data_IF_906988333958
#
_entry.id   IF_906988333958
#
_cell.length_a   1.000
_cell.length_b   1.000
_cell.length_c   1.000
_cell.angle_alpha   90.00
_cell.angle_beta   90.00
_cell.angle_gamma   90.00
#
_symmetry.space_group_name_H-M   'P 1'
#
loop_
_entity.id
_entity.type
_entity.pdbx_description
1 polymer ?
#
# COMPACT_ATOMS: atom_id res chain seq x y z
N UNK A 1 -30.07 -3.59 -30.17
CA UNK A 1 -29.85 -3.56 -28.87
C UNK A 1 -28.62 -2.63 -28.56
N UNK A 2 -28.40 -1.63 -28.48
CA UNK A 2 -26.82 -1.04 -28.15
C UNK A 2 -26.87 -0.83 -26.73
N UNK A 3 -25.83 -1.03 -26.08
CA UNK A 3 -25.56 -0.19 -24.85
C UNK A 3 -24.82 0.47 -24.78
N UNK A 4 -24.66 1.93 -24.75
CA UNK A 4 -23.99 2.64 -24.72
C UNK A 4 -23.09 2.54 -23.46
N UNK A 5 -21.26 2.52 -23.49
CA UNK A 5 -21.07 3.09 -22.50
C UNK A 5 -21.20 4.34 -22.26
N UNK A 6 -21.21 4.14 -20.65
CA UNK A 6 -21.40 5.71 -19.76
C UNK A 6 -20.28 5.92 -19.15
N UNK A 7 -19.81 6.92 -19.60
CA UNK A 7 -18.58 7.63 -18.79
C UNK A 7 -18.88 7.97 -17.66
N UNK A 8 -17.93 7.30 -16.42
CA UNK A 8 -18.31 7.57 -15.23
C UNK A 8 -18.47 9.54 -15.20
N UNK A 9 -18.72 9.68 -14.54
CA UNK A 9 -19.23 11.10 -14.17
C UNK A 9 -17.85 11.74 -13.25
N UNK A 10 -17.12 12.22 -13.85
CA UNK A 10 -16.14 13.16 -13.61
C UNK A 10 -16.18 14.08 -12.10
N UNK A 11 -17.51 13.93 -12.01
CA UNK A 11 -17.96 15.17 -11.54
C UNK A 11 -18.00 14.72 -9.30
N UNK A 12 -18.04 13.63 -9.75
CA UNK A 12 -18.26 12.79 -8.19
C UNK A 12 -16.24 13.12 -7.55
N UNK A 13 -15.38 12.93 -8.36
CA UNK A 13 -14.01 13.07 -8.11
C UNK A 13 -13.40 14.22 -7.18
N UNK A 14 -14.45 15.73 -7.89
CA UNK A 14 -14.34 16.53 -7.09
C UNK A 14 -14.84 17.43 -5.99
N UNK A 15 -15.13 16.52 -5.43
CA UNK A 15 -15.87 16.48 -4.18
C UNK A 15 -15.06 15.64 -3.30
N UNK A 16 -14.10 15.08 -3.10
CA UNK A 16 -12.98 14.97 -2.53
C UNK A 16 -12.23 15.74 -2.78
N UNK A 17 -11.85 16.46 -1.62
CA UNK A 17 -10.99 17.48 -1.07
C UNK A 17 -9.17 17.33 -1.20
N UNK A 18 -9.01 16.99 -2.68
CA UNK A 18 -7.52 16.51 -3.20
C UNK A 18 -7.02 17.81 -2.36
N UNK A 19 -6.81 18.47 -2.10
CA UNK A 19 -5.91 19.63 -1.54
C UNK A 19 -5.80 19.37 0.03
N UNK A 20 -6.65 18.77 0.42
CA UNK A 20 -6.73 18.38 2.23
C UNK A 20 -6.10 17.82 2.27
N UNK A 21 -6.39 16.34 1.34
CA UNK A 21 -5.59 15.58 1.56
C UNK A 21 -3.80 15.80 0.95
N UNK A 22 -3.71 16.30 -0.05
CA UNK A 22 -2.16 16.73 -0.68
C UNK A 22 -1.64 17.48 0.49
N UNK A 23 -2.25 18.31 1.52
CA UNK A 23 -1.32 18.80 2.29
C UNK A 23 -0.87 18.40 3.35
N UNK A 24 -1.96 17.09 3.92
CA UNK A 24 -1.99 16.30 4.88
C UNK A 24 -0.69 15.20 4.64
N UNK A 25 -1.05 14.88 3.35
CA UNK A 25 0.37 13.94 2.65
C UNK A 25 1.69 14.52 2.25
N UNK A 26 1.57 15.73 1.69
CA UNK A 26 2.42 16.35 2.17
C UNK A 26 3.43 16.68 3.28
N UNK A 27 3.29 16.93 4.25
CA UNK A 27 3.43 16.49 5.45
C UNK A 27 4.03 15.54 5.86
N UNK A 28 3.12 14.11 5.68
CA UNK A 28 4.06 12.81 5.96
C UNK A 28 4.83 12.66 4.91
N UNK A 29 4.89 13.15 3.45
CA UNK A 29 6.42 12.84 2.63
C UNK A 29 7.40 13.70 3.35
N UNK A 30 7.18 14.80 3.71
CA UNK A 30 8.25 15.29 3.75
C UNK A 30 8.96 15.22 5.46
N UNK A 31 8.17 14.59 6.02
CA UNK A 31 8.69 13.95 7.49
C UNK A 31 9.23 12.80 7.03
N UNK A 32 9.09 11.86 6.34
CA UNK A 32 9.49 10.38 5.76
C UNK A 32 10.71 10.56 4.54
N UNK A 33 10.69 12.62 4.09
CA UNK A 33 12.24 12.48 2.84
C UNK A 33 11.82 12.06 1.91
N UNK A 34 10.31 11.15 1.74
CA UNK A 34 10.55 10.64 0.56
C UNK A 34 10.35 11.91 -0.77
N UNK A 35 10.99 11.40 -1.95
CA UNK A 35 11.34 12.66 -2.60
C UNK A 35 9.82 12.49 -3.85
N UNK A 36 9.41 13.34 -4.76
CA UNK A 36 8.41 13.42 -5.56
C UNK A 36 8.47 12.74 -6.76
N UNK A 37 9.82 12.01 -7.08
CA UNK A 37 10.37 11.05 -7.99
C UNK A 37 10.47 9.66 -7.51
N UNK A 38 9.81 9.52 -5.81
CA UNK A 38 9.82 7.84 -5.42
C UNK A 38 8.57 7.90 -5.76
N UNK A 39 7.53 8.44 -6.04
CA UNK A 39 5.91 8.48 -6.09
C UNK A 39 5.86 8.79 -7.60
N UNK A 40 4.52 8.09 -7.78
CA UNK A 40 4.11 7.70 -9.22
C UNK A 40 2.48 7.88 -8.64
N UNK A 41 1.89 9.31 -8.95
CA UNK A 41 0.51 9.50 -8.47
C UNK A 41 -0.64 9.76 -9.54
N UNK A 42 -0.24 8.75 -10.69
CA UNK A 42 -1.22 7.95 -11.41
C UNK A 42 -1.59 6.69 -10.63
N UNK A 43 -1.34 5.94 -9.86
CA UNK A 43 -1.65 5.31 -9.04
C UNK A 43 -2.36 5.13 -7.43
N UNK A 44 -2.34 6.78 -7.47
CA UNK A 44 -3.52 7.24 -6.58
C UNK A 44 -4.69 6.71 -6.43
N UNK A 45 -5.40 5.63 -5.65
CA UNK A 45 -6.65 5.62 -4.86
C UNK A 45 -6.85 6.09 -3.58
N UNK A 46 -8.08 6.22 -3.85
CA UNK A 46 -9.07 6.68 -2.40
C UNK A 46 -9.63 5.67 -2.11
N UNK A 47 -9.21 4.00 -1.07
CA UNK A 47 -10.41 2.82 -0.97
C UNK A 47 -11.60 3.64 0.53
N UNK A 48 -11.32 4.98 0.81
CA UNK A 48 -12.39 5.69 1.69
C UNK A 48 -13.81 5.65 1.08
N UNK A 49 -13.92 5.91 -0.30
CA UNK A 49 -15.17 6.15 -0.65
C UNK A 49 -15.80 4.73 -0.61
N UNK A 50 -17.35 5.01 -0.40
CA UNK A 50 -18.23 4.06 0.07
C UNK A 50 -18.71 3.51 -1.51
N UNK A 51 -19.13 2.52 -1.82
CA UNK A 51 -19.61 1.84 -2.84
C UNK A 51 -18.26 0.62 -3.41
N UNK A 52 -16.93 0.74 -2.89
CA UNK A 52 -16.26 -0.10 -3.74
C UNK A 52 -16.23 -1.51 -3.20
N UNK A 53 -16.24 -2.64 -4.19
CA UNK A 53 -16.11 -4.26 -3.49
C UNK A 53 -15.15 -4.25 -2.39
N UNK A 54 -15.21 -5.33 -1.39
CA UNK A 54 -15.21 -6.06 -0.41
C UNK A 54 -13.55 -6.55 -0.87
N UNK A 55 -13.59 -6.92 -2.46
CA UNK A 55 -12.26 -7.88 -3.33
C UNK A 55 -12.74 -7.56 -4.67
N UNK A 56 -11.36 -7.58 -4.99
CA UNK A 56 -11.04 -7.78 -6.65
C UNK A 56 -10.24 -9.04 -6.85
N UNK A 57 -9.64 -9.30 -7.80
CA UNK A 57 -8.35 -10.01 -8.29
C UNK A 57 -7.24 -9.40 -8.56
N UNK A 58 -6.03 -9.89 -8.54
CA UNK A 58 -5.03 -9.16 -9.12
C UNK A 58 -3.56 -10.96 -9.02
N UNK A 59 -3.07 -10.85 -10.55
CA UNK A 59 -2.60 -11.97 -10.53
C UNK A 59 -2.73 -12.90 -10.44
N UNK A 60 -4.30 -13.49 -10.82
CA UNK A 60 -4.88 -14.50 -10.86
C UNK A 60 -5.20 -14.76 -9.60
N UNK A 61 -4.82 -14.02 -8.08
CA UNK A 61 -5.10 -14.03 -6.65
C UNK A 61 -6.14 -13.34 -6.41
N UNK A 62 -7.02 -13.52 -5.17
CA UNK A 62 -8.13 -13.02 -4.24
C UNK A 62 -6.73 -11.80 -3.98
N UNK A 63 -7.81 -10.61 -3.87
CA UNK A 63 -6.70 -8.95 -3.76
C UNK A 63 -8.29 -8.42 -2.89
N UNK A 64 -7.78 -8.48 -1.35
CA UNK A 64 -8.91 -7.51 -0.17
C UNK A 64 -8.48 -5.94 -0.40
N UNK A 65 -9.73 -5.37 -0.90
CA UNK A 65 -9.66 -3.89 -1.03
C UNK A 65 -9.20 -3.18 0.22
N UNK A 66 -7.69 -2.26 0.62
CA UNK A 66 -7.54 -1.73 1.82
C UNK A 66 -8.66 -0.66 1.98
N UNK A 67 -10.10 -1.08 2.37
CA UNK A 67 -10.98 -0.63 2.43
C UNK A 67 -10.72 1.08 3.36
N UNK A 68 -11.12 2.15 3.68
CA UNK A 68 -10.53 3.31 4.49
C UNK A 68 -8.91 3.66 4.49
N UNK A 69 -8.53 3.20 3.45
CA UNK A 69 -7.10 3.56 3.35
C UNK A 69 -6.91 4.77 2.16
N UNK A 70 -6.09 5.53 1.70
CA UNK A 70 -5.51 6.38 0.59
C UNK A 70 -3.99 5.65 0.21
N UNK A 71 -4.30 5.24 -0.59
CA UNK A 71 -3.26 4.47 -1.43
C UNK A 71 -2.25 5.58 -2.08
N UNK A 72 -0.82 5.84 -1.77
CA UNK A 72 0.12 6.87 -2.76
C UNK A 72 0.73 5.55 -3.81
N UNK A 73 0.54 5.77 -4.79
CA UNK A 73 1.58 4.83 -5.93
C UNK A 73 3.18 5.15 -5.64
N UNK A 74 3.88 4.11 -5.72
CA UNK A 74 5.49 4.35 -5.76
C UNK A 74 5.89 4.41 -6.79
N UNK A 75 6.72 4.77 -7.35
CA UNK A 75 7.67 4.88 -8.49
C UNK A 75 8.65 3.43 -8.62
N UNK A 76 8.01 2.48 -8.99
CA UNK A 76 8.50 0.90 -9.49
C UNK A 76 8.43 0.93 -10.59
N UNK A 77 8.49 1.28 -11.49
CA UNK A 77 8.57 0.92 -13.05
C UNK A 77 9.92 0.77 -13.35
N UNK A 78 10.85 0.06 -13.89
CA UNK A 78 12.05 -0.63 -14.40
C UNK A 78 13.19 -0.29 -12.77
N UNK A 79 12.27 -0.35 -11.79
CA UNK A 79 13.36 -0.43 -10.97
C UNK A 79 14.02 -1.95 -10.40
N UNK A 80 13.45 -2.80 -10.71
CA UNK A 80 13.52 -4.28 -10.50
C UNK A 80 14.03 -4.58 -11.93
N UNK A 81 15.27 -5.78 -11.93
CA UNK A 81 15.60 -6.87 -13.12
C UNK A 81 13.78 -7.09 -14.07
N UNK A 82 13.92 -6.97 -14.75
CA UNK A 82 12.94 -8.16 -16.06
C UNK A 82 11.59 -6.76 -16.57
N UNK A 83 11.07 -7.18 -17.14
CA UNK A 83 9.49 -6.20 -17.69
C UNK A 83 8.68 -5.65 -16.48
N UNK A 84 7.67 -4.96 -16.39
CA UNK A 84 6.97 -4.48 -15.93
C UNK A 84 5.66 -5.15 -15.74
N UNK A 85 5.76 -6.36 -16.61
CA UNK A 85 3.82 -7.11 -16.78
C UNK A 85 3.73 -7.37 -15.40
N UNK A 86 4.62 -7.85 -14.14
CA UNK A 86 4.20 -7.71 -13.14
C UNK A 86 3.10 -6.92 -12.20
N UNK A 87 3.43 -5.87 -12.65
CA UNK A 87 2.73 -4.46 -11.95
C UNK A 87 1.67 -3.87 -12.44
N UNK A 88 0.69 -5.20 -13.40
CA UNK A 88 -0.27 -5.40 -14.14
C UNK A 88 -1.75 -5.25 -13.50
N UNK A 89 -2.89 -4.41 -13.35
CA UNK A 89 -4.06 -4.31 -12.80
C UNK A 89 -4.92 -5.06 -13.46
N UNK A 90 -5.61 -5.74 -14.97
CA UNK A 90 -6.08 -6.46 -15.45
C UNK A 90 -6.30 -7.59 -15.22
N UNK A 91 -5.50 -8.43 -14.65
CA UNK A 91 -5.06 -9.75 -14.17
C UNK A 91 -4.97 -10.02 -15.49
N UNK A 92 -3.99 -9.97 -16.58
CA UNK A 92 -2.82 -10.48 -17.36
C UNK A 92 -2.41 -11.51 -17.16
N UNK A 93 -1.98 -12.41 -18.37
CA UNK A 93 -0.67 -12.96 -17.33
C UNK A 93 0.48 -12.03 -17.18
N UNK A 94 1.31 -13.30 -16.04
CA UNK A 94 2.40 -12.55 -15.24
C UNK A 94 2.32 -11.20 -14.80
N UNK A 95 1.12 -10.94 -14.26
CA UNK A 95 0.80 -10.08 -13.13
C UNK A 95 0.82 -10.85 -11.91
N UNK A 96 1.22 -10.04 -11.20
CA UNK A 96 1.67 -10.39 -9.86
C UNK A 96 0.47 -10.58 -8.36
N UNK A 97 0.56 -11.53 -7.52
CA UNK A 97 -0.33 -11.37 -6.72
C UNK A 97 -0.31 -9.76 -5.90
N UNK A 98 -0.87 -9.43 -5.20
CA UNK A 98 -1.24 -8.05 -4.12
C UNK A 98 -0.94 -8.76 -2.47
N UNK A 99 -0.25 -8.55 -1.74
CA UNK A 99 -0.07 -8.51 -0.65
C UNK A 99 0.24 -7.11 0.55
N UNK A 100 0.39 -7.47 1.82
CA UNK A 100 0.50 -6.02 2.33
C UNK A 100 1.39 -6.32 3.23
N UNK A 101 2.12 -5.21 3.71
CA UNK A 101 3.57 -4.68 4.88
C UNK A 101 3.02 -4.32 5.61
N UNK A 102 2.57 -4.53 7.02
CA UNK A 102 3.21 -3.04 7.86
C UNK A 102 4.21 -3.17 8.66
N UNK A 103 5.09 -1.67 8.92
CA UNK A 103 6.07 -1.49 9.96
C UNK A 103 5.73 -0.08 10.42
N UNK A 104 6.74 0.20 10.93
CA UNK A 104 6.52 1.33 11.79
C UNK A 104 7.53 2.53 10.64
N UNK A 105 7.33 3.64 11.39
CA UNK A 105 7.86 4.83 10.48
C UNK A 105 9.39 4.93 9.83
N UNK A 106 9.97 4.51 11.04
CA UNK A 106 11.75 4.82 10.81
C UNK A 106 12.09 3.27 9.59
N UNK A 107 11.07 2.62 9.34
CA UNK A 107 11.37 1.99 8.29
C UNK A 107 10.70 2.25 6.70
N UNK A 108 9.73 2.87 6.92
CA UNK A 108 9.28 3.69 5.43
C UNK A 108 10.22 4.20 4.34
N UNK A 109 11.14 5.03 4.72
CA UNK A 109 12.09 5.72 3.52
C UNK A 109 13.19 4.88 3.17
N UNK A 110 13.56 3.52 4.10
CA UNK A 110 13.95 2.33 3.72
C UNK A 110 13.64 2.00 2.36
N UNK A 111 12.01 0.89 2.81
CA UNK A 111 11.51 0.39 2.17
C UNK A 111 11.15 1.40 0.86
N UNK A 112 10.77 2.58 0.82
CA UNK A 112 10.12 3.22 -0.50
C UNK A 112 11.12 3.66 -1.29
N UNK A 113 12.74 3.31 -1.03
CA UNK A 113 14.14 3.51 -1.59
C UNK A 113 14.50 2.33 -1.97
N UNK A 114 14.82 1.44 -1.35
CA UNK A 114 15.51 0.10 -1.23
C UNK A 114 14.49 -1.13 -1.90
N UNK A 115 12.81 -1.16 -1.47
CA UNK A 115 12.00 -2.44 -1.47
C UNK A 115 12.49 -3.32 0.01
N UNK A 116 11.55 -3.87 -0.06
CA UNK A 116 11.42 -5.07 1.02
C UNK A 116 12.93 -5.69 0.90
N UNK A 117 13.50 -5.88 2.02
CA UNK A 117 14.96 -6.50 1.94
C UNK A 117 14.86 -7.26 2.81
N UNK A 118 14.83 -8.60 2.84
CA UNK A 118 15.01 -9.47 4.09
C UNK A 118 16.29 -9.30 4.87
N UNK A 119 17.36 -9.11 4.18
CA UNK A 119 18.88 -8.60 4.96
C UNK A 119 18.89 -7.58 5.94
N UNK A 120 18.00 -6.61 5.72
CA UNK A 120 17.69 -5.16 6.48
C UNK A 120 16.74 -5.53 7.81
N UNK A 121 15.91 -6.73 7.52
CA UNK A 121 14.81 -7.02 8.86
C UNK A 121 15.57 -8.10 9.93
N UNK A 122 16.16 -6.87 10.68
CA UNK A 122 16.60 -7.48 11.82
C UNK A 122 15.27 -8.46 12.91
N UNK A 123 14.44 -8.16 12.86
CA UNK A 123 13.13 -8.24 13.41
C UNK A 123 12.12 -7.79 12.26
N UNK A 124 10.73 -8.84 12.06
CA UNK A 124 9.78 -8.71 11.53
C UNK A 124 8.77 -8.82 12.63
N UNK A 125 8.00 -7.44 12.82
CA UNK A 125 6.53 -7.95 13.48
C UNK A 125 5.63 -8.83 13.13
N UNK A 126 5.46 -9.02 12.53
CA UNK A 126 4.54 -9.79 11.78
C UNK A 126 4.90 -11.36 11.76
N UNK A 127 6.54 -11.46 12.10
CA UNK A 127 6.74 -13.30 12.08
C UNK A 127 6.75 -13.77 13.70
N UNK A 128 6.03 -13.02 14.44
CA UNK A 128 5.37 -13.86 15.93
C UNK A 128 3.86 -13.95 15.60
N UNK A 129 3.17 -13.39 15.06
CA UNK A 129 1.96 -13.66 14.84
C UNK A 129 2.44 -15.15 13.50
N UNK A 130 3.35 -15.21 12.92
CA UNK A 130 3.26 -16.39 11.92
C UNK A 130 3.47 -17.84 12.66
N UNK A 131 4.62 -17.37 13.67
CA UNK A 131 4.71 -18.66 14.33
C UNK A 131 3.60 -19.13 15.17
N UNK A 132 2.69 -17.86 15.68
CA UNK A 132 1.44 -18.21 16.41
C UNK A 132 0.23 -19.16 15.39
N UNK A 133 0.65 -18.79 14.11
CA UNK A 133 -0.46 -19.18 13.18
C UNK A 133 -0.36 -20.63 12.60
N UNK A 134 0.81 -21.06 12.16
CA UNK A 134 1.66 -21.90 11.69
C UNK A 134 2.56 -23.15 12.47
N UNK A 135 2.91 -22.32 13.27
CA UNK A 135 4.20 -22.95 14.43
C UNK A 135 5.17 -22.68 13.59
N UNK A 136 6.83 -23.32 14.52
CA UNK A 136 7.69 -23.11 14.37
C UNK A 136 8.32 -23.33 12.89
N UNK A 137 7.95 -23.59 11.74
CA UNK A 137 7.99 -23.61 10.42
C UNK A 137 8.14 -22.20 10.17
N UNK A 138 7.31 -21.18 10.18
CA UNK A 138 6.97 -20.00 10.35
C UNK A 138 8.63 -19.09 10.43
N UNK A 139 9.32 -19.81 11.95
CA UNK A 139 10.36 -19.28 12.59
C UNK A 139 11.57 -18.95 11.63
N UNK A 140 11.92 -18.58 10.77
CA UNK A 140 13.03 -18.29 9.99
C UNK A 140 12.86 -16.58 9.58
N UNK A 141 14.35 -16.37 9.11
CA UNK A 141 14.48 -15.05 8.89
C UNK A 141 13.96 -14.85 7.03
N UNK A 142 13.12 -13.86 6.77
CA UNK A 142 12.13 -13.88 6.04
C UNK A 142 11.22 -11.90 6.17
N UNK A 143 10.53 -12.10 4.67
CA UNK A 143 9.77 -11.10 5.14
C UNK A 143 8.50 -11.75 5.07
N UNK A 144 7.73 -10.59 6.30
CA UNK A 144 6.31 -11.25 6.64
C UNK A 144 5.58 -10.64 5.92
N UNK A 145 4.42 -10.84 5.24
CA UNK A 145 3.37 -10.48 4.69
C UNK A 145 2.10 -11.11 4.49
N UNK A 146 0.83 -10.01 4.67
CA UNK A 146 -0.92 -10.29 4.90
C UNK A 146 -1.66 -10.04 3.77
N UNK A 147 -2.52 -11.20 3.51
CA UNK A 147 -3.20 -11.05 2.46
C UNK A 147 -4.49 -9.91 2.32
N UNK A 148 -4.38 -9.43 3.84
CA UNK A 148 -5.81 -8.15 3.78
C UNK A 148 -4.25 -6.85 4.94
N UNK A 149 -4.37 -6.22 3.88
CA UNK A 149 -4.25 -4.92 5.33
C UNK A 149 -5.17 -4.43 6.36
N UNK A 150 -6.84 -4.33 6.36
CA UNK A 150 -7.19 -4.35 7.37
C UNK A 150 -7.75 -6.13 8.26
N UNK A 151 -7.04 -5.70 9.42
CA UNK A 151 -7.21 -6.48 10.70
C UNK A 151 -5.77 -7.52 10.19
N UNK A 152 -5.02 -7.05 9.67
CA UNK A 152 -4.00 -7.91 8.68
C UNK A 152 -2.52 -7.51 8.87
N UNK A 153 -2.16 -6.76 7.79
CA UNK A 153 -1.25 -5.81 7.98
C UNK A 153 -0.67 -4.39 8.97
N UNK A 154 -2.22 -3.85 8.96
CA UNK A 154 -2.42 -2.88 9.96
C UNK A 154 -2.17 -2.74 11.37
N UNK A 155 -2.27 -4.07 11.76
CA UNK A 155 -1.94 -4.48 13.14
C UNK A 155 -0.55 -4.26 13.16
N UNK A 156 0.26 -4.28 12.40
CA UNK A 156 1.92 -4.03 12.78
C UNK A 156 2.27 -2.63 12.02
N UNK A 157 1.20 -2.27 11.30
CA UNK A 157 1.55 -0.84 11.30
C UNK A 157 1.93 0.46 12.02
N UNK A 158 2.79 0.69 12.77
CA UNK A 158 3.17 1.71 14.10
C UNK A 158 2.67 2.74 13.47
N UNK A 159 1.53 3.55 14.89
CA UNK A 159 1.05 4.65 14.59
C UNK A 159 2.16 6.01 15.21
N UNK A 160 2.46 6.71 14.08
CA UNK A 160 2.82 8.19 14.57
C UNK A 160 2.01 9.48 14.32
N UNK A 161 2.22 10.63 14.54
CA UNK A 161 1.25 11.95 15.31
C UNK A 161 2.35 12.77 14.60
N UNK A 162 1.75 13.28 13.33
CA UNK A 162 2.31 14.68 12.70
C UNK A 162 1.57 15.88 12.98
N UNK A 163 2.03 16.86 13.41
CA UNK A 163 1.57 18.83 13.61
C UNK A 163 1.28 18.97 11.90
N UNK A 164 -0.40 19.25 11.44
CA UNK A 164 -0.59 19.36 10.34
C UNK A 164 -1.04 20.83 10.21
N UNK A 165 -1.21 21.56 11.54
CA UNK A 165 -1.72 22.87 11.59
C UNK A 165 -1.28 23.33 13.04
N UNK A 166 -1.22 24.74 13.16
CA UNK A 166 -1.37 25.25 14.42
C UNK A 166 -2.06 24.99 15.45
N UNK A 167 -1.84 24.18 16.85
CA UNK A 167 -2.68 23.66 17.55
C UNK A 167 -3.40 22.08 17.41
N UNK A 168 -2.90 21.32 15.71
CA UNK A 168 -3.57 20.17 15.36
C UNK A 168 -2.63 19.76 15.09
N UNK A 169 -2.91 18.37 15.53
CA UNK A 169 -2.13 17.24 15.06
C UNK A 169 -3.14 16.09 14.65
N UNK A 170 -2.34 15.25 13.79
CA UNK A 170 -3.29 13.90 13.00
C UNK A 170 -2.31 12.44 13.36
N UNK A 171 -2.84 11.69 13.66
CA UNK A 171 -2.03 9.95 13.89
C UNK A 171 -2.37 9.75 12.46
N UNK A 172 -1.23 8.90 12.04
CA UNK A 172 -1.03 8.22 11.18
C UNK A 172 -0.61 7.12 10.87
N UNK A 173 -0.89 5.98 10.28
CA UNK A 173 -0.53 4.59 9.96
C UNK A 173 0.16 4.55 7.95
N UNK A 174 1.69 3.95 7.95
CA UNK A 174 1.74 3.26 7.03
C UNK A 174 1.75 1.66 6.77
N UNK A 175 1.21 1.56 5.38
CA UNK A 175 1.17 0.18 5.19
C UNK A 175 1.33 0.23 3.60
N UNK A 176 2.63 -1.08 3.05
CA UNK A 176 2.76 -1.27 1.79
C UNK A 176 2.22 -2.18 1.57
N UNK A 177 1.75 -1.79 0.11
CA UNK A 177 0.87 -2.72 -0.92
C UNK A 177 1.85 -3.11 -1.90
N UNK A 178 1.94 -4.22 -1.32
CA UNK A 178 3.32 -5.28 -2.22
C UNK A 178 2.75 -6.23 -3.27
N UNK A 179 3.75 -6.44 -4.57
CA UNK A 179 3.32 -7.54 -5.07
C UNK A 179 4.54 -8.63 -5.28
N UNK A 180 4.46 -10.02 -4.89
CA UNK A 180 4.73 -11.34 -4.97
C UNK A 180 4.82 -12.12 -5.78
N UNK A 181 6.32 -12.50 -6.59
CA UNK A 181 6.72 -13.68 -7.50
C UNK A 181 5.94 -14.84 -7.40
N UNK A 182 4.99 -15.86 -7.96
CA UNK A 182 4.43 -16.61 -7.57
C UNK A 182 5.08 -17.60 -8.03
#
# INVERSE_FOLDING_TARGET
>A
IQARYGFMDQNVLKNVKQSEYECKWKTVIEYFNIQTSDLDPRYNFDYRQGGLPEQDSRGSEPYYLPIGWYRHGLKVDNKYAGDNVWLGHVNAEGEWPVVFHGTNEGAVLGITQQGLLASKFTRDLMRAEAVKLIGAEADHQGIYLATHCNEGADAYAGEFSLPISTGKSETFQVVFQCRVQP
#
